data_IF_815248505980
#
_entry.id   IF_815248505980
#
_cell.length_a   1.000
_cell.length_b   1.000
_cell.length_c   1.000
_cell.angle_alpha   90.00
_cell.angle_beta   90.00
_cell.angle_gamma   90.00
#
_symmetry.space_group_name_H-M   'P 1'
#
loop_
_entity.id
_entity.type
_entity.pdbx_description
1 polymer ?
#
# COMPACT_ATOMS: atom_id res chain seq x y z
N UNK A 1 8.47 -15.81 23.47
CA UNK A 1 6.74 -16.43 23.64
C UNK A 1 6.00 -15.10 22.63
N UNK A 2 6.77 -14.09 23.23
CA UNK A 2 5.44 -12.61 22.95
C UNK A 2 5.61 -12.24 21.24
N UNK A 3 6.80 -12.86 20.54
CA UNK A 3 7.13 -12.08 19.36
C UNK A 3 6.54 -12.67 18.29
N UNK A 4 6.26 -13.99 18.50
CA UNK A 4 5.80 -14.77 17.30
C UNK A 4 4.02 -14.39 17.26
N UNK A 5 3.60 -14.26 18.66
CA UNK A 5 2.20 -13.43 18.38
C UNK A 5 1.88 -12.20 17.67
N UNK A 6 2.87 -11.69 18.64
CA UNK A 6 2.62 -9.84 17.87
C UNK A 6 2.93 -10.12 16.43
N UNK A 7 3.73 -10.51 15.82
CA UNK A 7 3.94 -10.82 14.25
C UNK A 7 2.91 -11.39 14.07
N UNK A 8 1.84 -12.50 14.36
CA UNK A 8 0.82 -12.88 13.56
C UNK A 8 -0.11 -11.80 13.56
N UNK A 9 -0.44 -10.91 14.73
CA UNK A 9 -1.36 -10.16 14.86
C UNK A 9 -0.66 -8.74 13.51
N UNK A 10 0.27 -8.65 14.06
CA UNK A 10 0.63 -7.58 12.70
C UNK A 10 0.41 -7.63 11.73
N UNK A 11 1.09 -8.93 11.26
CA UNK A 11 0.48 -9.76 10.16
C UNK A 11 -0.99 -9.73 9.75
N UNK A 12 -1.79 -9.89 10.38
CA UNK A 12 -3.08 -9.73 10.05
C UNK A 12 -4.18 -8.48 9.65
N UNK A 13 -3.81 -7.49 10.69
CA UNK A 13 -3.76 -6.31 10.80
C UNK A 13 -3.00 -5.55 9.40
N UNK A 14 -2.21 -5.96 8.49
CA UNK A 14 -1.62 -5.22 7.50
C UNK A 14 -2.67 -6.42 6.53
N UNK A 15 -2.94 -7.18 6.05
CA UNK A 15 -3.75 -8.04 5.69
C UNK A 15 -4.99 -7.37 5.39
N UNK A 16 -5.82 -7.13 6.62
CA UNK A 16 -6.99 -6.12 6.66
C UNK A 16 -6.59 -5.36 6.14
N UNK A 17 -5.82 -3.84 6.34
CA UNK A 17 -5.72 -2.72 5.87
C UNK A 17 -5.47 -2.47 4.53
N UNK A 18 -4.32 -3.68 4.26
CA UNK A 18 -4.40 -3.85 2.67
C UNK A 18 -5.60 -4.16 2.03
N UNK A 19 -6.21 -4.81 2.46
CA UNK A 19 -7.47 -5.36 1.47
C UNK A 19 -8.45 -4.07 1.63
N UNK A 20 -8.81 -3.38 2.56
CA UNK A 20 -9.65 -1.93 3.10
C UNK A 20 -8.63 -0.77 1.71
N UNK A 21 -7.45 -0.80 1.40
CA UNK A 21 -7.23 0.40 1.06
C UNK A 21 -6.92 -0.01 -0.42
N UNK A 22 -6.89 -1.07 -0.98
CA UNK A 22 -7.27 -2.04 -2.40
C UNK A 22 -8.44 -1.04 -2.56
N UNK A 23 -9.60 -1.65 -2.04
CA UNK A 23 -11.02 -0.93 -2.09
C UNK A 23 -11.17 0.63 -2.54
N UNK A 24 -10.71 1.25 -2.01
CA UNK A 24 -10.53 2.87 -1.65
C UNK A 24 -9.55 3.10 -3.14
N UNK A 25 -8.75 2.72 -2.87
CA UNK A 25 -7.38 3.08 -3.74
C UNK A 25 -7.31 2.01 -5.34
N UNK A 26 -7.69 1.55 -6.01
CA UNK A 26 -7.56 0.73 -6.82
C UNK A 26 -6.20 0.14 -7.70
N UNK A 27 -5.71 1.66 -7.46
CA UNK A 27 -4.06 1.55 -8.07
C UNK A 27 -2.83 0.94 -7.36
N UNK A 28 -3.04 0.68 -6.19
CA UNK A 28 -2.29 0.25 -4.91
C UNK A 28 -2.24 -1.07 -5.22
N UNK A 29 -3.27 -1.90 -5.83
CA UNK A 29 -3.38 -3.10 -5.81
C UNK A 29 -2.21 -3.61 -7.38
N UNK A 30 -2.44 -2.72 -7.81
CA UNK A 30 -1.49 -2.75 -9.55
C UNK A 30 0.29 -2.91 -8.86
N UNK A 31 0.47 -1.45 -8.13
CA UNK A 31 1.64 -1.17 -7.83
C UNK A 31 2.40 -1.70 -6.75
N UNK A 32 1.32 -2.60 -5.65
CA UNK A 32 1.97 -3.74 -5.17
C UNK A 32 2.50 -5.22 -6.07
N UNK A 33 1.54 -5.48 -6.70
CA UNK A 33 2.16 -6.50 -7.98
C UNK A 33 3.36 -6.73 -8.40
N UNK A 34 3.64 -5.18 -9.32
CA UNK A 34 4.62 -4.56 -9.70
C UNK A 34 5.87 -4.51 -8.56
N UNK A 35 5.86 -4.11 -7.62
CA UNK A 35 6.97 -4.23 -6.66
C UNK A 35 7.03 -5.75 -5.91
N UNK A 36 5.66 -6.62 -6.18
CA UNK A 36 6.29 -7.62 -5.73
C UNK A 36 7.25 -8.58 -7.10
N UNK A 37 7.00 -8.13 -8.41
CA UNK A 37 7.56 -8.75 -9.30
C UNK A 37 9.38 -8.15 -9.48
N UNK A 38 9.48 -6.86 -8.88
CA UNK A 38 10.50 -5.97 -8.84
C UNK A 38 11.52 -6.62 -7.61
N UNK A 39 11.19 -6.70 -6.47
CA UNK A 39 11.90 -8.23 -5.53
C UNK A 39 12.70 -9.43 -5.71
N UNK A 40 11.15 -9.87 -6.68
CA UNK A 40 11.63 -11.28 -7.52
C UNK A 40 13.24 -11.16 -8.23
N UNK A 41 12.50 -9.93 -8.97
CA UNK A 41 13.49 -9.55 -10.03
C UNK A 41 15.17 -9.32 -9.72
N UNK A 42 15.15 -9.15 -8.01
CA UNK A 42 16.63 -8.06 -7.57
C UNK A 42 16.96 -7.35 -8.64
N UNK A 43 16.45 -6.38 -9.39
CA UNK A 43 16.97 -5.68 -10.30
C UNK A 43 16.44 -4.00 -8.98
N UNK A 44 17.92 -2.98 -9.55
CA UNK A 44 17.86 -2.16 -8.72
C UNK A 44 16.46 -0.91 -9.49
N UNK A 45 15.94 -0.03 -8.58
CA UNK A 45 15.32 0.90 -9.46
C UNK A 45 14.06 0.30 -8.57
N UNK A 46 13.54 0.14 -7.90
CA UNK A 46 12.21 0.01 -7.08
C UNK A 46 11.67 1.53 -6.15
N UNK A 47 12.20 2.44 -6.00
CA UNK A 47 12.24 4.03 -5.59
C UNK A 47 11.28 4.32 -6.88
N UNK A 48 11.03 4.25 -8.11
CA UNK A 48 9.96 4.81 -8.91
C UNK A 48 8.36 4.14 -8.35
N UNK A 49 7.82 2.91 -8.24
CA UNK A 49 7.47 2.59 -7.50
C UNK A 49 6.50 2.70 -6.53
N UNK A 50 7.87 3.45 -5.38
CA UNK A 50 7.52 4.19 -4.10
C UNK A 50 6.78 4.83 -4.09
N UNK A 51 7.57 5.95 -5.17
CA UNK A 51 7.08 6.91 -5.36
C UNK A 51 5.63 7.47 -6.11
N UNK A 52 5.34 6.61 -6.88
CA UNK A 52 4.18 6.30 -7.28
C UNK A 52 2.77 5.77 -6.41
N UNK A 53 3.24 4.89 -5.74
CA UNK A 53 2.59 4.62 -4.25
C UNK A 53 2.41 5.71 -3.38
N UNK A 54 3.39 6.53 -2.86
CA UNK A 54 3.14 7.96 -2.21
C UNK A 54 2.15 8.72 -2.93
N UNK A 55 2.47 9.17 -3.88
CA UNK A 55 1.28 10.32 -4.87
C UNK A 55 -0.07 9.42 -4.81
N UNK A 56 -0.11 8.29 -5.24
CA UNK A 56 -1.45 7.78 -5.45
C UNK A 56 -2.51 8.07 -3.98
N UNK A 57 -1.37 7.62 -2.96
CA UNK A 57 -2.05 8.01 -1.40
C UNK A 57 -2.46 9.55 -1.12
N UNK A 58 -1.88 10.60 -1.44
CA UNK A 58 -1.68 11.56 -1.61
C UNK A 58 -2.50 12.19 -2.21
N UNK A 59 -2.97 11.67 -3.46
CA UNK A 59 -4.36 12.40 -4.74
C UNK A 59 -5.34 12.00 -3.80
N UNK A 60 -5.56 10.55 -3.18
CA UNK A 60 -6.63 9.87 -3.05
C UNK A 60 -7.24 10.90 -1.66
N UNK A 61 -6.09 11.44 -0.81
CA UNK A 61 -6.49 12.10 0.43
C UNK A 61 -7.15 13.41 -0.01
N UNK A 62 -6.25 14.23 -0.88
CA UNK A 62 -6.76 15.49 -1.54
C UNK A 62 -8.14 15.17 -2.13
N UNK A 63 -8.05 14.33 -2.53
CA UNK A 63 -9.63 14.25 -3.49
C UNK A 63 -10.74 13.60 -2.23
N UNK A 64 -10.75 13.05 -0.88
CA UNK A 64 -11.31 13.35 -0.21
C UNK A 64 -11.75 14.72 0.81
N UNK A 65 -10.67 14.79 0.75
CA UNK A 65 -10.63 16.47 1.54
C UNK A 65 -11.76 17.56 0.42
N UNK A 66 -11.45 17.50 -0.69
CA UNK A 66 -12.52 18.54 -1.53
C UNK A 66 -14.08 18.24 -1.20
N UNK A 67 -14.08 16.95 -1.34
CA UNK A 67 -15.49 16.13 -1.03
C UNK A 67 -16.32 16.77 0.64
N UNK A 68 -15.48 17.31 1.49
CA UNK A 68 -15.87 17.58 2.63
C UNK A 68 -15.75 19.08 3.38
N UNK A 69 -15.58 20.00 2.00
CA UNK A 69 -15.86 21.51 2.26
C UNK A 69 -16.18 22.04 0.98
N UNK A 70 -17.00 21.31 0.15
CA UNK A 70 -18.04 21.58 -0.78
C UNK A 70 -19.65 21.06 -0.44
#
# INVERSE_FOLDING_TARGET
MKRLIRKAINGWIAWRNRKRLHRAIPVLAELDRQQAAYRRSHKRGAARIIKARKQAICNALAAGNRTVEG
#
